data_IF_359568176634
#
_entry.id   IF_359568176634
#
_cell.length_a   1.000
_cell.length_b   1.000
_cell.length_c   1.000
_cell.angle_alpha   90.00
_cell.angle_beta   90.00
_cell.angle_gamma   90.00
#
_symmetry.space_group_name_H-M   'P 1'
#
loop_
_entity.id
_entity.type
_entity.pdbx_description
1 polymer ?
#
# COMPACT_ATOMS: atom_id res chain seq x y z
N UNK A 1 -15.74 86.23 -1.16
CA UNK A 1 -15.65 85.30 0.34
C UNK A 1 -14.85 84.15 -0.53
N UNK A 2 -13.90 84.07 -0.40
CA UNK A 2 -12.74 83.02 -0.74
C UNK A 2 -12.61 81.95 -0.04
N UNK A 3 -13.39 80.51 -0.83
CA UNK A 3 -13.60 79.43 -0.12
C UNK A 3 -11.63 78.59 -0.72
N UNK A 4 -10.98 78.93 0.24
CA UNK A 4 -9.47 78.83 0.44
C UNK A 4 -9.88 77.02 0.62
N UNK A 5 -10.05 76.01 -0.90
CA UNK A 5 -9.60 74.83 -0.83
C UNK A 5 -8.77 74.23 0.02
N UNK A 6 -8.89 73.57 1.00
CA UNK A 6 -8.27 72.84 1.94
C UNK A 6 -7.57 71.12 1.36
N UNK A 7 -6.99 71.62 0.08
CA UNK A 7 -6.25 70.12 -1.03
C UNK A 7 -4.92 69.38 0.00
N UNK A 8 -5.47 69.58 1.30
CA UNK A 8 -3.83 68.97 2.06
C UNK A 8 -4.49 67.61 2.71
N UNK A 9 -5.43 67.40 2.75
CA UNK A 9 -6.21 66.52 2.96
C UNK A 9 -5.70 65.55 1.95
N UNK A 10 -6.17 65.23 1.07
CA UNK A 10 -6.13 64.77 -0.83
C UNK A 10 -4.78 63.67 -0.58
N UNK A 11 -4.06 64.35 -0.26
CA UNK A 11 -2.08 63.92 -0.36
C UNK A 11 -2.42 62.58 0.48
N UNK A 12 -2.51 62.60 1.80
CA UNK A 12 -2.45 61.84 3.15
C UNK A 12 -3.83 60.84 2.50
N UNK A 13 -4.86 60.67 1.84
CA UNK A 13 -6.10 59.98 1.70
C UNK A 13 -5.41 59.34 0.45
N UNK A 14 -4.50 60.14 -0.93
CA UNK A 14 -4.03 58.95 -1.76
C UNK A 14 -2.72 58.19 -1.36
N UNK A 15 -2.17 58.66 -0.36
CA UNK A 15 -1.11 57.94 0.38
C UNK A 15 -1.88 56.32 1.61
N UNK A 16 -2.29 57.37 1.74
CA UNK A 16 -3.40 55.60 2.43
C UNK A 16 -3.97 54.75 1.16
N UNK A 17 -4.64 55.02 0.32
CA UNK A 17 -5.06 54.09 -0.27
C UNK A 17 -3.93 53.06 -1.27
N UNK A 18 -2.81 53.71 -1.33
CA UNK A 18 -1.77 53.40 -1.99
C UNK A 18 -1.35 52.28 -1.39
N UNK A 19 -0.89 52.51 0.42
CA UNK A 19 -0.47 51.73 1.05
C UNK A 19 -0.90 50.69 1.12
N UNK A 20 -2.51 50.90 1.41
CA UNK A 20 -4.14 49.34 1.55
C UNK A 20 -3.59 48.76 0.44
N UNK A 21 -3.74 49.66 -1.01
CA UNK A 21 -3.72 48.42 -2.21
C UNK A 21 -2.44 47.60 -2.47
N UNK A 22 -1.08 48.18 -1.64
CA UNK A 22 -0.18 47.38 -1.48
C UNK A 22 -0.24 46.56 -0.79
N UNK A 23 -0.87 46.50 0.38
CA UNK A 23 -1.13 45.46 1.93
C UNK A 23 -1.87 44.89 1.40
N UNK A 24 -3.31 44.69 0.72
CA UNK A 24 -4.12 44.06 0.17
C UNK A 24 -3.34 43.09 -0.94
N UNK A 25 -2.66 43.70 -1.90
CA UNK A 25 -2.11 42.72 -2.66
C UNK A 25 -0.96 41.75 -2.63
N UNK A 26 -0.31 42.38 -1.21
CA UNK A 26 0.96 41.70 -0.64
C UNK A 26 0.02 40.23 0.13
N UNK A 27 -1.06 40.33 0.80
CA UNK A 27 -2.17 39.44 1.28
C UNK A 27 -2.47 38.74 0.44
N UNK A 28 -2.76 38.94 -0.95
CA UNK A 28 -2.75 38.13 -1.54
C UNK A 28 -2.32 37.17 -2.59
N UNK A 29 -0.86 37.58 -2.57
CA UNK A 29 0.25 37.01 -2.87
C UNK A 29 0.43 35.75 -1.83
N UNK A 30 0.84 35.96 -0.37
CA UNK A 30 0.72 35.13 0.51
C UNK A 30 -0.48 34.49 0.37
N UNK A 31 -1.77 34.32 0.77
CA UNK A 31 -2.50 33.22 0.44
C UNK A 31 -2.79 32.49 -1.17
N UNK A 32 -2.31 33.20 -2.11
CA UNK A 32 -2.47 32.87 -3.31
C UNK A 32 -1.36 31.78 -3.39
N UNK A 33 0.17 31.87 -3.45
CA UNK A 33 1.16 30.95 -3.74
C UNK A 33 2.01 30.94 -2.42
N UNK A 34 2.35 31.64 -1.32
CA UNK A 34 2.77 31.05 -0.49
C UNK A 34 2.44 30.32 0.83
N UNK A 35 1.05 30.26 1.09
CA UNK A 35 0.43 29.46 1.90
C UNK A 35 0.15 28.10 1.41
N UNK A 36 -0.52 27.72 -0.13
CA UNK A 36 -0.48 26.50 -0.86
C UNK A 36 1.27 25.88 -0.43
N UNK A 37 2.21 26.59 -1.25
CA UNK A 37 3.45 25.96 -1.32
C UNK A 37 3.84 25.53 0.28
N UNK A 38 3.64 25.67 1.32
CA UNK A 38 4.11 25.35 2.71
C UNK A 38 2.85 24.11 3.24
N UNK A 39 2.15 24.16 2.50
CA UNK A 39 0.82 23.34 2.54
C UNK A 39 0.86 21.82 2.19
N UNK A 40 2.22 22.09 1.14
CA UNK A 40 2.55 21.17 -0.37
C UNK A 40 3.83 20.38 0.76
N UNK A 41 4.18 21.21 1.31
CA UNK A 41 5.80 20.39 2.00
C UNK A 41 5.33 19.67 3.05
N UNK A 42 4.28 19.88 3.87
CA UNK A 42 3.44 19.50 4.87
C UNK A 42 2.94 18.22 4.29
N UNK A 43 2.12 17.97 3.67
CA UNK A 43 1.73 17.02 2.97
C UNK A 43 2.87 16.20 1.96
N UNK A 44 3.58 16.64 1.26
CA UNK A 44 4.50 15.78 0.79
C UNK A 44 5.51 15.14 2.08
N UNK A 45 6.24 15.88 3.21
CA UNK A 45 6.89 15.15 4.63
C UNK A 45 5.67 13.97 5.05
N UNK A 46 4.35 14.30 5.33
CA UNK A 46 3.32 13.17 5.59
C UNK A 46 3.29 12.24 4.96
N UNK A 47 3.33 12.34 3.63
CA UNK A 47 3.71 10.98 2.03
C UNK A 47 5.05 10.11 2.74
N UNK A 48 5.63 10.90 3.00
CA UNK A 48 6.83 10.38 2.96
C UNK A 48 7.44 9.59 4.43
N UNK A 49 6.45 9.89 5.18
CA UNK A 49 6.26 9.31 6.87
C UNK A 49 5.41 7.44 6.78
N UNK A 50 4.12 8.03 5.54
CA UNK A 50 3.34 7.25 5.67
C UNK A 50 3.60 6.10 4.44
N UNK A 51 4.66 6.19 3.76
CA UNK A 51 5.22 5.34 2.97
C UNK A 51 6.55 4.56 3.80
N UNK A 52 7.49 5.20 4.62
CA UNK A 52 8.08 4.78 5.53
C UNK A 52 7.35 3.71 6.64
N UNK A 53 6.07 3.93 7.07
CA UNK A 53 5.25 3.29 7.80
C UNK A 53 5.29 2.00 7.09
N UNK A 54 4.48 2.58 5.70
CA UNK A 54 3.84 1.03 5.16
C UNK A 54 5.27 0.05 4.88
N UNK A 55 6.38 0.39 4.83
CA UNK A 55 7.37 -0.25 4.57
C UNK A 55 7.44 -1.25 5.79
N UNK A 56 7.16 -0.66 6.65
CA UNK A 56 7.41 -1.40 8.58
C UNK A 56 6.79 -1.89 8.32
N UNK A 57 4.86 -1.71 7.95
CA UNK A 57 3.97 -2.73 7.67
C UNK A 57 4.16 -3.86 7.26
N UNK A 58 4.70 -3.91 5.70
CA UNK A 58 4.99 -4.68 4.81
C UNK A 58 6.26 -5.53 5.61
N UNK A 59 6.81 -5.53 6.28
CA UNK A 59 7.81 -6.16 6.93
C UNK A 59 7.24 -6.72 7.79
N UNK A 60 6.98 -6.30 8.90
CA UNK A 60 5.87 -7.30 9.74
C UNK A 60 5.05 -8.26 9.30
N UNK A 61 4.14 -7.93 8.07
CA UNK A 61 3.58 -8.65 7.32
C UNK A 61 4.10 -9.94 7.32
N UNK A 62 5.16 -9.63 6.34
CA UNK A 62 6.39 -10.68 5.75
C UNK A 62 6.67 -11.21 7.08
N UNK A 63 7.51 -10.85 8.39
CA UNK A 63 7.98 -11.40 9.01
C UNK A 63 6.97 -12.21 10.02
N UNK A 64 5.88 -12.09 10.36
CA UNK A 64 4.93 -12.65 11.05
C UNK A 64 4.51 -14.07 10.00
N UNK A 65 4.12 -13.77 8.98
CA UNK A 65 3.85 -14.59 8.38
C UNK A 65 4.92 -15.59 7.66
N UNK A 66 5.84 -15.48 8.03
CA UNK A 66 7.13 -16.32 8.17
C UNK A 66 7.58 -16.56 9.08
N UNK A 67 7.04 -16.66 10.31
CA UNK A 67 7.40 -16.89 12.11
C UNK A 67 6.60 -18.05 12.42
N UNK A 68 7.08 -19.29 13.13
CA UNK A 68 6.11 -19.93 14.01
C UNK A 68 5.94 -19.47 15.44
N UNK A 69 5.94 -18.28 15.48
CA UNK A 69 5.44 -17.32 16.55
C UNK A 69 3.65 -17.37 16.48
N UNK A 70 2.94 -17.65 17.19
CA UNK A 70 1.41 -17.00 17.66
C UNK A 70 1.78 -15.70 18.57
N UNK A 71 2.22 -14.86 17.17
CA UNK A 71 2.61 -13.33 17.56
C UNK A 71 1.10 -12.20 17.33
N UNK A 72 0.74 -11.26 18.16
CA UNK A 72 0.20 -10.46 17.77
C UNK A 72 0.76 -8.73 17.80
N UNK A 73 0.72 -8.19 16.78
CA UNK A 73 2.26 -7.02 16.79
C UNK A 73 0.97 -5.95 16.34
N UNK A 74 1.24 -4.61 16.48
CA UNK A 74 0.51 -3.29 16.24
C UNK A 74 1.59 -2.58 15.91
N UNK A 75 1.50 -2.50 14.94
CA UNK A 75 1.98 -1.67 13.35
C UNK A 75 1.50 -0.40 13.39
N UNK A 76 1.90 1.08 13.89
CA UNK A 76 1.60 2.38 13.43
C UNK A 76 1.52 2.36 12.30
N UNK A 77 0.10 2.63 11.59
CA UNK A 77 0.45 3.68 10.44
C UNK A 77 -0.15 5.08 10.66
N UNK A 78 0.82 6.23 10.23
CA UNK A 78 0.58 7.47 10.11
C UNK A 78 -0.99 8.13 9.05
N UNK A 79 -1.71 8.11 9.20
CA UNK A 79 -2.85 8.38 8.26
C UNK A 79 -2.94 9.88 8.09
N UNK A 80 -2.79 10.80 9.32
CA UNK A 80 -3.32 12.29 9.01
C UNK A 80 -2.14 12.96 9.54
N UNK A 81 -1.70 14.55 9.25
CA UNK A 81 -1.10 15.45 10.18
C UNK A 81 -1.99 16.85 10.01
N UNK A 82 -1.67 17.67 10.74
CA UNK A 82 -2.35 19.37 10.78
C UNK A 82 -1.04 19.95 10.32
N UNK A 83 -1.61 20.79 9.85
CA UNK A 83 -0.87 21.97 9.20
C UNK A 83 -0.72 23.19 10.28
N UNK A 84 1.00 23.30 10.50
CA UNK A 84 0.82 24.32 11.29
C UNK A 84 -0.01 25.46 11.70
N UNK A 85 -0.07 25.84 12.91
CA UNK A 85 -0.76 27.62 13.27
C UNK A 85 -0.30 28.60 12.14
N UNK A 86 -1.11 29.57 11.97
CA UNK A 86 -0.74 30.70 11.57
C UNK A 86 -1.99 31.96 12.36
N UNK A 87 -0.90 33.04 12.17
CA UNK A 87 -1.55 34.00 12.86
C UNK A 87 -2.85 34.98 12.23
N UNK A 88 -2.43 34.92 10.94
CA UNK A 88 -3.66 35.97 10.25
C UNK A 88 -4.07 35.38 8.75
N UNK A 89 -3.94 33.53 9.07
CA UNK A 89 -4.33 33.00 7.54
C UNK A 89 -5.16 31.90 7.72
N UNK A 90 -6.05 31.11 6.77
CA UNK A 90 -7.15 30.20 7.31
C UNK A 90 -5.65 28.74 6.55
N UNK A 91 -5.92 28.04 7.05
CA UNK A 91 -5.69 26.72 6.56
C UNK A 91 -6.65 25.94 6.28
N UNK A 92 -6.17 25.25 5.10
CA UNK A 92 -7.73 24.04 4.26
C UNK A 92 -7.29 23.00 5.80
N UNK A 93 -8.61 21.79 5.77
CA UNK A 93 -8.52 20.50 6.50
C UNK A 93 -7.06 19.99 6.53
N UNK A 94 -6.91 19.07 7.52
CA UNK A 94 -5.98 18.61 7.79
C UNK A 94 -5.79 17.47 6.49
N UNK A 95 -4.01 17.25 6.66
CA UNK A 95 -3.78 16.98 5.49
C UNK A 95 -4.05 15.20 6.11
N UNK A 96 -4.69 14.30 4.87
CA UNK A 96 -5.60 13.21 5.48
C UNK A 96 -5.02 12.10 4.59
N UNK A 97 -4.98 11.08 4.59
CA UNK A 97 -5.52 9.67 3.82
C UNK A 97 -6.19 8.37 4.20
N UNK A 98 -6.40 7.35 3.29
CA UNK A 98 -7.39 6.36 3.66
C UNK A 98 -6.54 5.20 3.39
N UNK A 99 -6.66 4.51 4.92
CA UNK A 99 -6.08 2.75 4.46
C UNK A 99 -6.90 2.21 4.72
N UNK A 100 -7.48 0.78 3.78
CA UNK A 100 -8.21 0.18 3.70
C UNK A 100 -7.78 -1.26 3.10
N UNK A 101 -8.21 -2.15 2.96
CA UNK A 101 -8.22 -3.55 2.52
C UNK A 101 -8.58 -3.23 0.76
N UNK A 102 -7.48 -4.22 -0.06
CA UNK A 102 -7.81 -4.01 -1.81
C UNK A 102 -9.51 -5.23 -2.02
N UNK A 103 -9.48 -5.77 -0.99
CA UNK A 103 -10.53 -6.82 -1.41
C UNK A 103 -9.91 -8.00 -1.48
N UNK A 104 -10.84 -9.06 -0.55
CA UNK A 104 -10.62 -10.90 -1.07
C UNK A 104 -10.57 -11.49 -2.40
N UNK A 105 -9.61 -11.92 -2.95
CA UNK A 105 -9.84 -12.66 -4.08
C UNK A 105 -8.70 -13.67 -4.24
N UNK A 106 -9.57 -14.68 -4.75
CA UNK A 106 -9.16 -16.26 -4.62
C UNK A 106 -7.85 -16.12 -5.14
N UNK A 107 -7.43 -17.24 -4.13
CA UNK A 107 -5.86 -18.19 -4.90
C UNK A 107 -5.97 -19.43 -5.51
N UNK A 108 -5.37 -19.60 -6.87
CA UNK A 108 -5.53 -21.02 -7.30
C UNK A 108 -4.55 -21.40 -7.82
N UNK A 109 -4.08 -23.16 -7.46
CA UNK A 109 -3.15 -23.94 -7.90
C UNK A 109 -3.64 -24.78 -8.46
N UNK A 110 -3.29 -24.94 -9.68
CA UNK A 110 -3.86 -25.66 -11.00
C UNK A 110 -2.53 -26.34 -11.44
N UNK A 111 -2.73 -28.20 -11.66
CA UNK A 111 -1.57 -28.94 -11.73
C UNK A 111 -2.72 -29.96 -12.75
N UNK A 112 -1.33 -29.66 -13.57
CA UNK A 112 -1.79 -30.86 -14.94
C UNK A 112 -0.90 -32.23 -14.67
N UNK A 113 -0.35 -32.37 -13.81
CA UNK A 113 0.06 -33.83 -13.84
C UNK A 113 -0.97 -34.53 -12.34
N UNK A 114 -1.80 -35.64 -13.16
CA UNK A 114 -2.80 -36.46 -12.60
C UNK A 114 -4.61 -35.90 -12.44
N UNK A 115 -4.68 -34.95 -13.27
CA UNK A 115 -5.81 -34.08 -12.80
C UNK A 115 -6.03 -33.56 -11.81
N UNK A 116 -5.23 -33.14 -10.84
CA UNK A 116 -5.26 -33.01 -9.32
C UNK A 116 -4.86 -31.73 -9.29
N UNK A 117 -6.16 -30.74 -9.06
CA UNK A 117 -5.78 -29.06 -8.33
C UNK A 117 -5.71 -29.23 -6.83
N UNK A 118 -4.58 -28.31 -6.13
CA UNK A 118 -4.37 -28.55 -4.79
C UNK A 118 -5.02 -27.03 -4.38
N UNK A 119 -6.14 -27.62 -3.11
CA UNK A 119 -6.71 -26.72 -2.97
C UNK A 119 -5.93 -25.54 -1.84
N UNK A 120 -6.10 -23.93 -2.79
CA UNK A 120 -5.13 -23.04 -1.78
C UNK A 120 -5.51 -23.35 -0.34
N UNK A 121 -6.56 -23.83 0.49
CA UNK A 121 -7.43 -24.07 1.31
C UNK A 121 -6.01 -25.05 2.19
N UNK A 122 -5.86 -25.71 1.37
CA UNK A 122 -5.09 -27.07 2.17
C UNK A 122 -3.69 -26.42 2.09
N UNK A 123 -3.16 -25.91 1.67
CA UNK A 123 -1.64 -24.90 1.81
C UNK A 123 -1.55 -23.83 3.10
N UNK A 124 -2.58 -22.92 2.48
CA UNK A 124 -2.94 -21.71 3.50
C UNK A 124 -3.76 -21.44 4.31
N UNK A 125 -4.16 -22.42 4.67
CA UNK A 125 -5.65 -22.78 5.84
C UNK A 125 -6.42 -21.42 4.94
N UNK A 126 -6.47 -20.99 3.95
CA UNK A 126 -7.91 -20.26 3.59
C UNK A 126 -7.24 -20.17 1.74
N UNK A 127 -8.37 -20.16 0.43
CA UNK A 127 -8.37 -19.33 -0.79
C UNK A 127 -8.59 -17.92 -1.10
N UNK A 128 -8.27 -17.28 0.09
CA UNK A 128 -8.75 -15.69 -0.40
C UNK A 128 -7.05 -15.10 0.05
N UNK A 129 -6.52 -14.41 -0.65
CA UNK A 129 -6.19 -12.84 0.31
C UNK A 129 -6.38 -11.72 -0.48
N UNK A 130 -6.39 -10.57 0.90
CA UNK A 130 -6.47 -9.66 0.00
C UNK A 130 -5.06 -8.35 0.15
N UNK A 131 -5.46 -7.52 -0.21
CA UNK A 131 -3.96 -6.39 -0.32
C UNK A 131 -4.29 -5.20 0.73
N UNK A 132 -3.38 -4.04 0.92
CA UNK A 132 -3.76 -2.84 1.47
C UNK A 132 -3.17 -1.72 0.02
N UNK A 133 -4.68 -0.84 0.88
CA UNK A 133 -4.22 0.87 -0.35
C UNK A 133 -4.34 1.55 0.77
N UNK A 134 -2.71 2.23 0.60
CA UNK A 134 -2.99 3.96 0.96
C UNK A 134 -3.33 4.55 -0.10
N UNK A 135 -4.53 5.79 0.47
CA UNK A 135 -4.96 6.69 -0.82
C UNK A 135 -4.90 7.64 -0.37
N UNK A 136 -3.81 8.05 -0.11
CA UNK A 136 -3.67 10.37 0.07
C UNK A 136 -5.22 10.72 -0.51
N UNK A 137 -5.67 11.84 0.36
CA UNK A 137 -6.36 12.26 0.34
C UNK A 137 -6.40 14.48 0.30
N UNK A 138 -4.93 14.71 -0.29
CA UNK A 138 -4.20 16.04 0.57
C UNK A 138 -4.86 16.95 -0.58
N UNK A 139 -4.79 18.39 0.05
CA UNK A 139 -5.54 19.21 -0.63
C UNK A 139 -4.73 20.05 -1.45
N UNK A 140 -3.72 20.34 -1.56
CA UNK A 140 -2.35 21.07 -2.34
C UNK A 140 -1.45 20.11 -3.09
N UNK A 141 -1.43 18.88 -3.02
CA UNK A 141 -0.97 17.91 -3.62
C UNK A 141 -1.59 16.82 -4.10
N UNK A 142 -1.32 16.19 -5.51
CA UNK A 142 -1.68 14.97 -5.87
C UNK A 142 -0.38 14.00 -5.80
N UNK A 143 -0.56 12.87 -4.70
CA UNK A 143 0.60 11.61 -4.46
C UNK A 143 -0.11 10.51 -4.74
N UNK A 144 0.47 9.33 -4.81
CA UNK A 144 0.67 8.23 -5.69
C UNK A 144 0.06 7.48 -4.20
N UNK A 145 -1.18 6.40 -4.65
CA UNK A 145 -1.25 5.67 -4.06
C UNK A 145 -0.25 4.32 -3.64
N UNK A 146 -0.23 3.88 -2.82
CA UNK A 146 0.47 2.81 -1.80
C UNK A 146 -0.27 1.70 -1.65
N UNK A 147 0.38 0.49 -2.66
CA UNK A 147 -0.09 -0.97 -2.36
C UNK A 147 0.39 -1.61 -2.17
N UNK A 148 0.18 -2.81 -0.97
CA UNK A 148 0.40 -3.96 -0.69
C UNK A 148 -0.56 -5.21 -1.42
N UNK A 149 0.51 -6.15 -2.22
CA UNK A 149 -0.51 -7.39 -2.98
C UNK A 149 0.56 -8.26 -2.63
N UNK A 150 0.14 -8.99 -2.04
CA UNK A 150 1.11 -10.51 -2.17
C UNK A 150 2.61 -10.77 -2.07
N UNK A 151 3.34 -9.97 -1.45
CA UNK A 151 4.49 -9.92 -1.00
C UNK A 151 5.12 -8.64 -1.53
N UNK A 152 4.52 -7.86 -2.09
CA UNK A 152 4.72 -7.23 -3.25
C UNK A 152 4.53 -5.32 -3.09
N UNK A 153 5.25 -4.41 -2.66
CA UNK A 153 4.74 -3.16 -1.90
C UNK A 153 5.00 -2.20 -2.72
N UNK A 154 4.11 -1.45 -3.42
CA UNK A 154 4.66 -0.29 -4.88
C UNK A 154 3.87 0.56 -4.57
N UNK A 155 4.06 1.86 -5.29
CA UNK A 155 3.47 2.92 -5.86
C UNK A 155 2.86 2.58 -7.23
N UNK A 156 1.72 3.57 -7.25
CA UNK A 156 1.08 3.36 -8.93
C UNK A 156 1.17 5.07 -8.91
N UNK A 157 2.09 5.61 -9.80
CA UNK A 157 2.59 6.75 -10.22
C UNK A 157 0.84 7.54 -11.04
N UNK A 158 0.90 8.98 -10.81
CA UNK A 158 -0.20 9.26 -11.69
C UNK A 158 -0.56 9.39 -13.09
N UNK A 159 0.83 8.82 -13.77
CA UNK A 159 1.10 8.56 -15.57
C UNK A 159 0.94 7.09 -15.24
N UNK A 160 -0.13 6.44 -14.65
CA UNK A 160 -0.26 4.84 -14.62
C UNK A 160 1.35 4.29 -14.38
N UNK A 161 2.83 4.33 -14.42
CA UNK A 161 4.14 3.75 -14.29
C UNK A 161 3.98 3.59 -12.76
N UNK A 162 4.99 1.91 -12.68
CA UNK A 162 4.44 1.96 -11.30
C UNK A 162 6.32 1.73 -10.60
N UNK A 163 6.32 2.33 -9.30
CA UNK A 163 7.95 2.06 -8.83
C UNK A 163 7.89 0.96 -7.36
N UNK A 164 8.40 -0.03 -7.45
CA UNK A 164 8.67 -0.60 -6.80
C UNK A 164 9.62 -0.29 -5.69
N UNK A 165 8.70 -0.65 -4.33
CA UNK A 165 9.12 -0.18 -2.68
C UNK A 165 9.72 -1.30 -2.10
N UNK A 166 9.16 -2.72 -2.13
CA UNK A 166 10.15 -3.69 -1.52
C UNK A 166 9.05 -5.09 -2.14
N UNK A 167 9.88 -6.39 -2.53
CA UNK A 167 9.70 -7.28 -2.79
C UNK A 167 10.01 -8.82 -2.16
N UNK A 168 9.45 -9.87 -2.08
CA UNK A 168 9.81 -10.89 -2.10
C UNK A 168 9.71 -11.78 -3.22
N UNK A 169 10.78 -12.69 -3.12
CA UNK A 169 10.25 -13.70 -4.21
C UNK A 169 9.43 -14.66 -3.98
N UNK A 170 8.55 -14.84 -5.01
CA UNK A 170 6.99 -15.47 -5.36
C UNK A 170 7.80 -17.02 -6.10
N UNK A 171 8.57 -17.12 -6.91
CA UNK A 171 8.80 -18.12 -7.79
C UNK A 171 10.34 -18.05 -7.66
N UNK A 172 11.21 -19.26 -7.13
CA UNK A 172 12.75 -19.63 -6.87
C UNK A 172 12.64 -21.18 -7.72
N UNK A 173 12.93 -20.97 -9.22
CA UNK A 173 12.58 -22.28 -9.90
C UNK A 173 14.39 -23.09 -9.73
N UNK A 174 15.50 -22.73 -9.55
CA UNK A 174 16.46 -22.95 -8.97
C UNK A 174 16.60 -24.02 -7.37
N UNK A 175 15.52 -23.17 -6.87
CA UNK A 175 15.34 -23.71 -5.39
C UNK A 175 14.11 -25.05 -5.67
N UNK A 176 13.43 -24.91 -6.67
CA UNK A 176 11.94 -25.66 -6.83
C UNK A 176 11.16 -24.71 -6.07
N UNK A 177 11.20 -24.06 -5.26
CA UNK A 177 9.78 -22.77 -4.51
C UNK A 177 9.29 -21.91 -4.79
N UNK A 178 7.76 -22.24 -4.64
CA UNK A 178 6.82 -21.34 -4.85
C UNK A 178 5.83 -20.61 -3.48
N UNK A 179 6.42 -19.27 -3.03
CA UNK A 179 6.25 -18.69 -1.95
C UNK A 179 5.13 -17.83 -2.58
N UNK A 180 3.86 -18.29 -1.38
CA UNK A 180 2.55 -17.20 -1.58
C UNK A 180 2.41 -16.54 -0.16
N UNK A 181 2.45 -15.31 -0.39
CA UNK A 181 2.42 -14.35 0.84
C UNK A 181 0.96 -14.24 1.23
N UNK A 182 -0.21 -14.68 1.67
CA UNK A 182 -1.15 -14.59 1.92
C UNK A 182 -1.64 -13.35 3.01
N UNK A 183 -2.68 -12.40 2.65
CA UNK A 183 -3.24 -11.70 4.04
C UNK A 183 -4.53 -11.86 4.08
N UNK A 184 -5.05 -12.28 5.54
CA UNK A 184 -6.65 -12.60 5.70
C UNK A 184 -6.88 -11.92 6.67
N UNK A 185 -8.25 -11.52 6.79
CA UNK A 185 -9.03 -10.26 7.05
C UNK A 185 -9.43 -9.10 6.51
N UNK A 186 -9.74 -8.11 6.61
CA UNK A 186 -10.66 -6.93 5.82
C UNK A 186 -10.12 -5.69 6.91
N UNK A 187 -9.32 -5.10 6.37
CA UNK A 187 -9.48 -4.14 6.26
C UNK A 187 -10.64 -2.65 5.61
N UNK A 188 -11.34 -2.36 6.90
CA UNK A 188 -12.41 -1.01 6.50
C UNK A 188 -11.48 -0.25 6.30
N UNK A 189 -11.93 0.93 5.29
CA UNK A 189 -11.71 2.51 5.31
C UNK A 189 -11.32 2.94 6.55
N UNK A 190 -10.33 3.37 6.66
CA UNK A 190 -10.09 4.09 7.56
C UNK A 190 -9.21 5.12 6.95
N UNK A 191 -9.62 6.44 7.86
CA UNK A 191 -9.19 7.65 7.84
C UNK A 191 -9.24 8.79 8.65
N UNK A 192 -7.81 9.12 9.51
CA UNK A 192 -8.06 9.86 11.12
C UNK A 192 -6.76 11.04 10.89
N UNK A 193 -6.92 11.53 11.28
CA UNK A 193 -6.40 12.79 11.45
C UNK A 193 -5.21 12.69 13.21
N UNK A 194 -4.44 11.60 12.79
CA UNK A 194 -3.64 10.61 13.44
C UNK A 194 -2.93 9.39 12.72
N UNK A 195 -2.31 8.62 13.92
CA UNK A 195 -1.79 6.89 13.36
C UNK A 195 -3.28 6.11 14.23
N UNK A 196 -3.24 5.52 13.07
CA UNK A 196 -3.77 4.37 13.44
C UNK A 196 -2.77 3.04 13.34
N UNK A 197 -3.06 2.22 14.55
CA UNK A 197 -2.56 1.15 14.78
C UNK A 197 -3.04 -0.25 14.10
N UNK A 198 -2.60 -0.47 12.77
CA UNK A 198 -2.93 -2.11 12.40
C UNK A 198 -2.29 -3.26 13.08
N UNK A 199 -3.41 -3.90 13.60
CA UNK A 199 -3.53 -5.26 14.19
C UNK A 199 -3.06 -6.40 13.08
N UNK A 200 -1.69 -6.80 13.14
CA UNK A 200 -1.14 -8.16 12.75
C UNK A 200 -1.04 -9.58 13.41
N UNK A 201 -1.53 -10.71 13.01
CA UNK A 201 -1.47 -11.60 13.98
C UNK A 201 -1.08 -12.78 12.74
N UNK A 202 0.20 -13.78 13.58
CA UNK A 202 0.79 -14.28 12.67
C UNK A 202 0.00 -15.62 13.14
N UNK A 203 0.26 -16.83 12.32
CA UNK A 203 -0.13 -18.34 12.51
C UNK A 203 1.43 -19.15 13.39
N UNK A 204 0.73 -19.95 14.61
CA UNK A 204 1.76 -21.55 14.29
C UNK A 204 1.54 -22.51 13.99
N UNK A 205 0.50 -22.59 12.94
CA UNK A 205 0.10 -23.44 11.91
C UNK A 205 0.24 -22.78 10.73
N UNK A 206 0.97 -23.72 10.15
CA UNK A 206 1.81 -23.78 8.79
C UNK A 206 1.26 -25.15 8.11
N UNK A 207 0.89 -24.94 6.45
CA UNK A 207 0.99 -25.89 5.93
C UNK A 207 1.72 -26.73 5.63
N UNK A 208 1.68 -28.07 5.67
CA UNK A 208 3.14 -28.90 5.36
C UNK A 208 3.80 -28.72 3.88
N UNK A 209 5.12 -28.51 3.82
CA UNK A 209 5.91 -28.59 2.91
C UNK A 209 5.48 -29.17 1.70
N UNK A 210 4.68 -29.20 0.78
CA UNK A 210 3.33 -29.52 -0.14
C UNK A 210 4.15 -29.39 -1.24
N UNK A 211 5.07 -31.03 -1.63
CA UNK A 211 5.64 -31.17 -3.16
C UNK A 211 4.82 -31.65 -4.26
N UNK A 212 4.72 -30.86 -5.44
CA UNK A 212 3.84 -30.73 -6.19
C UNK A 212 4.28 -30.89 -7.51
N UNK A 213 4.24 -31.61 -8.51
CA UNK A 213 4.86 -32.03 -9.89
C UNK A 213 4.05 -30.56 -10.53
N UNK A 214 4.86 -29.49 -10.42
CA UNK A 214 4.69 -28.66 -11.75
C UNK A 214 5.20 -28.58 -13.11
N UNK A 215 4.17 -28.01 -14.44
CA UNK A 215 4.82 -28.29 -15.55
C UNK A 215 4.80 -26.67 -16.56
N UNK A 216 4.94 -26.67 -17.76
CA UNK A 216 4.44 -25.68 -18.83
C UNK A 216 3.33 -25.58 -18.40
N UNK A 217 2.59 -25.96 -18.35
CA UNK A 217 1.18 -26.29 -18.71
C UNK A 217 0.80 -25.77 -17.07
N UNK A 218 0.93 -26.14 -16.27
CA UNK A 218 0.31 -25.51 -14.66
C UNK A 218 0.41 -24.21 -14.36
N UNK A 219 -0.60 -23.63 -13.64
CA UNK A 219 -1.05 -22.35 -13.51
C UNK A 219 -1.19 -21.67 -12.18
N UNK A 220 -0.86 -20.82 -11.11
CA UNK A 220 -0.70 -20.49 -10.34
C UNK A 220 -1.25 -19.24 -10.11
N UNK A 221 -2.29 -19.12 -9.58
CA UNK A 221 -3.32 -17.76 -10.07
C UNK A 221 -3.32 -16.48 -8.48
N UNK A 222 -2.59 -15.83 -8.20
CA UNK A 222 -2.57 -14.77 -7.49
C UNK A 222 -3.02 -13.40 -7.47
N UNK A 223 -4.10 -12.69 -6.01
CA UNK A 223 -4.82 -11.43 -6.25
C UNK A 223 -3.23 -10.58 -6.29
N UNK A 224 -3.57 -9.59 -7.37
CA UNK A 224 -2.77 -8.41 -7.78
C UNK A 224 -2.77 -7.32 -8.09
N UNK A 225 -3.05 -5.98 -8.04
CA UNK A 225 -3.17 -4.92 -8.66
C UNK A 225 -2.33 -4.39 -9.70
N UNK A 226 -1.13 -5.09 -9.50
CA UNK A 226 -0.38 -5.06 -10.06
C UNK A 226 -0.29 -5.70 -11.66
N UNK A 227 0.05 -5.09 -12.48
CA UNK A 227 -0.11 -5.87 -14.23
C UNK A 227 1.01 -6.57 -13.92
N UNK A 228 0.26 -7.22 -15.46
CA UNK A 228 1.33 -8.92 -14.85
C UNK A 228 2.69 -8.38 -15.79
N UNK A 229 2.68 -7.21 -16.57
CA UNK A 229 4.22 -7.04 -17.05
C UNK A 229 5.00 -6.45 -16.09
N UNK A 230 4.78 -5.66 -14.97
CA UNK A 230 5.54 -5.22 -13.92
C UNK A 230 6.16 -6.50 -12.94
N UNK A 231 4.93 -7.61 -12.48
CA UNK A 231 5.72 -8.62 -12.63
C UNK A 231 6.81 -9.00 -12.86
N UNK A 232 6.69 -9.43 -14.26
CA UNK A 232 8.03 -10.43 -14.94
C UNK A 232 9.11 -9.04 -14.97
N UNK A 233 9.04 -7.81 -14.78
CA UNK A 233 10.12 -6.90 -14.52
C UNK A 233 10.43 -6.74 -12.94
N UNK A 234 10.30 -7.34 -12.02
CA UNK A 234 10.26 -7.53 -10.64
C UNK A 234 11.08 -8.31 -10.38
N UNK A 235 11.84 -8.17 -9.24
CA UNK A 235 12.57 -9.45 -8.77
C UNK A 235 11.85 -10.58 -7.96
N UNK A 236 10.63 -10.62 -8.34
CA UNK A 236 9.89 -11.59 -7.40
C UNK A 236 9.93 -13.05 -8.77
N UNK A 237 9.82 -12.96 -9.42
CA UNK A 237 10.09 -14.17 -10.55
C UNK A 237 11.61 -14.25 -10.71
N UNK A 238 12.04 -15.74 -10.28
CA UNK A 238 13.06 -15.97 -10.87
C UNK A 238 13.44 -16.85 -11.45
N UNK A 239 13.53 -17.22 -12.73
CA UNK A 239 13.30 -18.47 -14.09
C UNK A 239 12.78 -17.90 -15.36
N UNK A 240 12.27 -19.13 -16.00
CA UNK A 240 11.42 -19.11 -17.05
C UNK A 240 10.24 -18.83 -16.99
N UNK A 241 9.68 -19.00 -15.48
CA UNK A 241 8.36 -18.67 -15.06
C UNK A 241 7.93 -17.11 -15.23
N UNK A 242 6.82 -17.02 -15.81
CA UNK A 242 6.58 -15.52 -16.36
C UNK A 242 4.54 -15.52 -15.92
N UNK A 243 4.34 -14.19 -15.27
CA UNK A 243 2.82 -13.27 -15.13
C UNK A 243 2.05 -13.11 -16.42
N UNK A 244 1.13 -13.37 -16.48
CA UNK A 244 0.32 -12.94 -17.45
C UNK A 244 -0.92 -12.67 -17.40
N UNK A 245 -1.69 -11.44 -16.90
CA UNK A 245 -2.92 -11.07 -16.97
C UNK A 245 -4.17 -12.22 -16.59
N UNK A 246 -4.77 -12.12 -15.73
CA UNK A 246 -5.87 -13.35 -15.72
C UNK A 246 -6.92 -12.48 -15.68
N UNK A 247 -7.39 -11.63 -14.24
CA UNK A 247 -8.39 -10.69 -14.43
C UNK A 247 -7.59 -9.03 -14.08
N UNK A 248 -8.45 -8.38 -13.68
CA UNK A 248 -7.77 -6.73 -13.28
C UNK A 248 -7.51 -7.28 -12.35
N UNK A 249 -7.38 -8.07 -11.47
CA UNK A 249 -7.05 -7.75 -10.31
C UNK A 249 -6.34 -9.52 -9.69
N UNK A 250 -6.28 -10.04 -10.47
CA UNK A 250 -5.33 -11.41 -10.04
C UNK A 250 -4.24 -11.28 -11.65
N UNK A 251 -2.86 -11.79 -11.56
CA UNK A 251 -1.95 -12.61 -12.48
C UNK A 251 -1.93 -13.91 -12.12
N UNK A 252 -1.76 -14.72 -13.31
CA UNK A 252 -1.17 -15.87 -13.54
C UNK A 252 0.00 -16.54 -13.38
N UNK A 253 0.72 -16.95 -12.92
CA UNK A 253 2.54 -17.67 -13.20
C UNK A 253 2.21 -18.85 -13.57
N UNK A 254 2.75 -18.50 -14.60
CA UNK A 254 3.18 -20.00 -15.90
C UNK A 254 4.39 -20.08 -16.42
N UNK A 255 4.48 -21.15 -17.03
CA UNK A 255 6.07 -21.65 -17.75
C UNK A 255 6.74 -22.23 -16.46
N UNK A 256 6.10 -23.02 -15.83
CA UNK A 256 7.06 -23.97 -14.35
C UNK A 256 7.61 -24.88 -15.51
N UNK A 257 9.01 -25.34 -14.95
CA UNK A 257 10.07 -26.54 -15.62
C UNK A 257 9.09 -27.97 -14.83
N UNK A 258 9.12 -28.45 -15.67
CA UNK A 258 8.66 -30.04 -15.52
C UNK A 258 9.63 -30.49 -14.13
N UNK A 259 9.23 -29.94 -12.96
CA UNK A 259 9.56 -30.53 -11.48
C UNK A 259 8.49 -30.71 -10.38
N UNK A 260 9.32 -31.56 -9.40
CA UNK A 260 8.94 -31.14 -8.50
C UNK A 260 8.78 -30.02 -7.61
N UNK A 261 7.83 -28.87 -7.14
CA UNK A 261 8.03 -27.68 -6.73
C UNK A 261 7.59 -28.08 -4.95
N UNK A 262 7.98 -27.06 -4.28
CA UNK A 262 7.76 -27.00 -2.64
C UNK A 262 6.75 -25.79 -2.98
N UNK A 263 5.71 -26.16 -2.46
CA UNK A 263 4.39 -24.80 -2.30
C UNK A 263 4.46 -24.66 -0.73
N UNK A 264 4.92 -23.36 -0.30
CA UNK A 264 5.04 -22.48 1.36
C UNK A 264 3.99 -21.09 0.79
N UNK A 265 3.24 -20.96 2.35
CA UNK A 265 2.25 -20.32 2.15
C UNK A 265 2.41 -19.31 3.48
N UNK A 266 3.55 -18.29 3.38
CA UNK A 266 3.20 -17.21 4.26
C UNK A 266 1.95 -16.84 4.87
N UNK A 267 1.01 -17.04 5.98
CA UNK A 267 -0.54 -16.25 6.48
C UNK A 267 -0.31 -15.63 7.41
N UNK A 268 -0.80 -13.55 6.69
CA UNK A 268 -0.64 -13.16 8.23
C UNK A 268 -2.10 -12.55 8.18
N UNK A 269 -2.73 -12.36 9.53
CA UNK A 269 -4.07 -12.01 9.47
C UNK A 269 -3.77 -10.51 9.97
N UNK A 270 -5.09 -9.73 9.30
CA UNK A 270 -5.45 -8.09 9.31
C UNK A 270 -6.78 -8.10 10.34
N UNK A 271 -6.08 -8.01 11.52
CA UNK A 271 -7.20 -8.10 12.96
C UNK A 271 -7.52 -8.84 13.39
N UNK A 272 -7.59 -10.08 12.75
CA UNK A 272 -8.07 -11.61 13.18
C UNK A 272 -7.11 -12.69 13.13
N UNK A 273 -7.01 -13.96 13.90
CA UNK A 273 -5.97 -15.06 13.50
C UNK A 273 -6.66 -15.86 12.35
N UNK A 274 -5.47 -15.91 11.51
CA UNK A 274 -5.65 -16.92 10.38
C UNK A 274 -5.89 -18.22 10.38
N UNK A 275 -6.81 -18.70 9.49
CA UNK A 275 -7.19 -19.91 9.36
C UNK A 275 -5.89 -20.77 9.75
N UNK A 276 -5.72 -22.22 10.73
CA UNK A 276 -5.14 -23.40 9.80
C UNK A 276 -5.12 -23.46 8.85
N UNK A 277 -4.28 -24.12 8.05
CA UNK A 277 -4.12 -24.91 7.01
C UNK A 277 -5.33 -26.72 6.89
N UNK A 278 -5.85 -26.90 6.61
CA UNK A 278 -6.29 -28.66 6.46
C UNK A 278 -5.40 -29.47 6.95
N UNK A 279 -4.07 -29.87 6.24
CA UNK A 279 -3.37 -30.67 6.22
C UNK A 279 -2.27 -30.45 7.87
N UNK A 280 -2.58 -30.16 8.92
CA UNK A 280 -1.95 -29.87 9.44
C UNK A 280 -0.70 -31.00 10.63
N UNK A 281 0.03 -30.49 10.58
CA UNK A 281 1.24 -31.06 11.95
C UNK A 281 1.24 -30.48 12.84
N UNK A 282 1.20 -30.60 14.38
CA UNK A 282 1.55 -29.79 14.84
C UNK A 282 3.26 -29.86 15.37
N UNK A 283 3.93 -29.06 15.44
CA UNK A 283 5.62 -29.45 15.60
C UNK A 283 5.59 -29.28 17.25
N UNK A 284 5.38 -30.52 17.83
CA UNK A 284 5.53 -30.37 19.21
C UNK A 284 7.26 -30.60 19.47
N UNK A 285 7.29 -29.06 20.49
CA UNK A 285 8.54 -28.99 20.97
C UNK A 285 8.69 -30.19 22.36
#
# INVERSE_FOLDING_TARGET
MDILGDDRGQSVQIGFILIFGILVITLSIFQGAIVPNQNRTVEFNHYQEVRDDMTVLYTEIVSLGSSSRNGQVLTPVTLGTRHPARLMFINPPPAIGTLQSSGQKNITIETNTGGNSIAAADICGGATSTGLVYSPEYQESTLPQIRYDNGLLYVETAGGEYAMLENRVVVNESAQQVNIYRTTGQLEAKSEVGVLPIELTGTDMYGEDTSVQLDGTSEVVLPSNLPASEWNDATALRGSVTATQNSSNTVALTGFSDRDYTIRCYTTGLGERPDPPSNQFRETF
#
